data_IF_066700432359
#
_entry.id   IF_066700432359
#
_cell.length_a   1.000
_cell.length_b   1.000
_cell.length_c   1.000
_cell.angle_alpha   90.00
_cell.angle_beta   90.00
_cell.angle_gamma   90.00
#
_symmetry.space_group_name_H-M   'P 1'
#
loop_
_entity.id
_entity.type
_entity.pdbx_description
1 polymer ?
#
# COMPACT_ATOMS: atom_id res chain seq x y z
N UNK A 1 17.97 32.51 -24.13
CA UNK A 1 18.00 31.60 -25.37
C UNK A 1 18.37 30.30 -24.44
N UNK A 2 17.75 29.38 -24.32
CA UNK A 2 18.02 27.85 -23.98
C UNK A 2 19.16 27.68 -22.69
N UNK A 3 18.87 27.09 -21.47
CA UNK A 3 19.49 26.43 -20.78
C UNK A 3 18.54 25.15 -20.28
N UNK A 4 18.92 23.87 -20.95
CA UNK A 4 18.57 22.46 -20.91
C UNK A 4 18.48 22.26 -20.23
N UNK A 5 17.67 21.12 -19.18
CA UNK A 5 17.44 20.32 -18.15
C UNK A 5 18.34 19.13 -18.24
N UNK A 6 18.89 18.74 -17.08
CA UNK A 6 19.89 17.54 -17.19
C UNK A 6 18.84 16.46 -16.59
N UNK A 7 18.71 15.38 -17.94
CA UNK A 7 18.42 14.60 -16.82
C UNK A 7 18.86 13.56 -16.48
N UNK A 8 18.86 13.37 -14.97
CA UNK A 8 19.31 11.83 -14.05
C UNK A 8 19.16 10.57 -14.80
N UNK A 9 20.51 10.41 -15.81
CA UNK A 9 20.69 8.79 -16.18
C UNK A 9 21.53 8.43 -14.76
N UNK A 10 21.08 7.00 -14.39
CA UNK A 10 21.64 6.36 -13.35
C UNK A 10 22.69 5.11 -14.50
N UNK A 11 23.93 5.35 -14.32
CA UNK A 11 24.80 4.66 -15.54
C UNK A 11 24.55 3.11 -14.47
N UNK A 12 24.04 2.44 -16.09
CA UNK A 12 25.07 0.65 -16.31
C UNK A 12 26.31 0.79 -16.11
N UNK A 13 26.77 -0.12 -14.94
CA UNK A 13 28.29 -0.27 -14.76
C UNK A 13 28.67 -1.74 -15.13
N UNK A 14 29.45 -1.75 -16.35
CA UNK A 14 30.24 -2.40 -16.41
C UNK A 14 30.61 -3.59 -15.52
N UNK A 15 30.85 -4.94 -16.22
CA UNK A 15 31.23 -6.38 -15.98
C UNK A 15 32.70 -6.53 -15.33
N UNK A 16 32.92 -7.21 -14.36
CA UNK A 16 33.65 -7.52 -13.38
C UNK A 16 33.76 -9.28 -13.68
N UNK A 17 34.79 -9.78 -14.66
CA UNK A 17 34.88 -11.44 -14.47
C UNK A 17 35.89 -11.70 -13.33
N UNK A 18 35.16 -12.56 -12.61
CA UNK A 18 35.78 -13.39 -11.65
C UNK A 18 35.18 -14.88 -11.50
N UNK A 19 36.35 -15.42 -11.35
CA UNK A 19 36.15 -17.33 -11.37
C UNK A 19 35.11 -18.04 -10.58
N UNK A 20 35.12 -18.88 -11.17
CA UNK A 20 35.00 -20.59 -10.61
C UNK A 20 34.61 -20.75 -9.14
N UNK A 21 33.64 -20.88 -8.70
CA UNK A 21 33.28 -22.00 -7.55
C UNK A 21 32.48 -22.02 -6.76
N UNK A 22 31.72 -23.38 -6.85
CA UNK A 22 30.32 -23.09 -5.51
C UNK A 22 29.04 -23.22 -5.94
N UNK A 23 28.42 -23.91 -6.93
CA UNK A 23 27.00 -23.34 -7.08
C UNK A 23 25.81 -23.57 -5.52
N UNK A 24 25.33 -22.51 -5.54
CA UNK A 24 24.91 -21.86 -4.38
C UNK A 24 22.93 -22.55 -4.48
N UNK A 25 22.59 -22.71 -4.06
CA UNK A 25 21.26 -24.09 -3.77
C UNK A 25 20.40 -23.04 -4.13
N UNK A 26 18.88 -22.93 -4.91
CA UNK A 26 18.23 -22.41 -5.38
C UNK A 26 17.25 -22.07 -3.83
N UNK A 27 17.25 -20.76 -3.68
CA UNK A 27 16.39 -20.41 -2.42
C UNK A 27 15.24 -20.01 -2.51
N UNK A 28 14.23 -21.64 -2.42
CA UNK A 28 13.02 -21.05 -2.54
C UNK A 28 12.40 -20.94 -1.32
N UNK A 29 11.13 -19.95 -1.90
CA UNK A 29 9.90 -19.17 -0.75
C UNK A 29 9.69 -19.90 0.16
N UNK A 30 10.23 -19.83 1.07
CA UNK A 30 9.68 -20.61 2.35
C UNK A 30 8.50 -19.89 3.29
N UNK A 31 7.77 -20.41 2.80
CA UNK A 31 6.27 -19.82 2.91
C UNK A 31 6.08 -21.14 4.03
N UNK A 32 5.36 -20.99 5.13
CA UNK A 32 4.81 -22.31 5.83
C UNK A 32 3.37 -22.60 5.56
N UNK A 33 3.10 -21.93 4.49
CA UNK A 33 1.60 -22.19 4.18
C UNK A 33 1.93 -23.31 3.03
N UNK A 34 2.60 -23.19 2.46
CA UNK A 34 3.09 -23.73 0.91
C UNK A 34 3.47 -25.01 1.35
N UNK A 35 4.71 -24.97 2.82
CA UNK A 35 5.17 -26.00 3.29
C UNK A 35 4.54 -26.82 3.97
N UNK A 36 3.04 -26.48 4.53
CA UNK A 36 2.19 -27.23 5.45
C UNK A 36 1.45 -28.19 3.93
N UNK A 37 2.05 -28.50 2.92
CA UNK A 37 1.68 -29.78 2.17
C UNK A 37 1.95 -30.78 2.44
N UNK A 38 2.30 -31.14 3.44
CA UNK A 38 2.10 -32.47 4.10
C UNK A 38 0.78 -32.43 5.21
N UNK A 39 -0.29 -32.37 5.20
CA UNK A 39 -1.49 -32.83 5.74
C UNK A 39 -0.50 -34.29 6.95
N UNK A 40 -0.95 -34.55 8.08
CA UNK A 40 -0.62 -35.62 8.39
C UNK A 40 -1.17 -36.59 8.13
N UNK A 41 -0.54 -37.52 7.12
CA UNK A 41 -1.34 -39.14 7.36
C UNK A 41 -1.01 -40.00 8.65
N UNK A 42 -2.44 -40.35 8.87
CA UNK A 42 -2.27 -40.72 9.87
C UNK A 42 -3.80 -40.48 10.94
N UNK A 43 -4.26 -42.03 11.67
CA UNK A 43 -4.40 -43.23 10.98
C UNK A 43 -6.11 -43.33 10.56
N UNK A 44 -6.74 -43.47 9.80
CA UNK A 44 -7.93 -44.31 9.46
C UNK A 44 -9.01 -43.88 10.07
N UNK A 45 -9.92 -42.52 9.89
CA UNK A 45 -11.09 -42.50 10.06
C UNK A 45 -11.90 -42.32 8.96
N UNK A 46 -12.71 -42.70 8.77
CA UNK A 46 -13.72 -43.17 7.55
C UNK A 46 -14.67 -41.35 7.78
N UNK A 47 -14.62 -40.38 6.69
CA UNK A 47 -15.62 -39.24 6.71
C UNK A 47 -16.79 -39.32 7.71
N UNK A 48 -17.32 -38.61 8.41
CA UNK A 48 -18.78 -38.71 8.85
C UNK A 48 -19.31 -37.73 7.45
N UNK A 49 -20.57 -38.38 7.03
CA UNK A 49 -21.39 -37.94 6.37
C UNK A 49 -22.05 -36.51 6.86
N UNK A 50 -21.69 -35.36 6.79
CA UNK A 50 -22.82 -34.70 6.76
C UNK A 50 -21.99 -33.17 6.75
N UNK A 51 -22.81 -31.86 5.61
CA UNK A 51 -22.60 -30.66 5.21
C UNK A 51 -22.18 -30.35 6.13
N UNK A 52 -20.77 -29.56 6.58
CA UNK A 52 -20.23 -28.86 7.44
C UNK A 52 -18.85 -28.41 6.43
N UNK A 53 -19.01 -27.19 5.36
CA UNK A 53 -17.86 -26.27 5.37
C UNK A 53 -16.63 -27.05 4.52
N UNK A 54 -17.03 -26.78 3.66
CA UNK A 54 -15.72 -27.29 2.69
C UNK A 54 -14.96 -26.03 2.48
N UNK A 55 -13.85 -25.33 3.02
CA UNK A 55 -12.87 -24.67 2.53
C UNK A 55 -12.34 -24.46 1.12
N UNK A 56 -12.68 -23.79 0.05
CA UNK A 56 -11.79 -23.45 -1.23
C UNK A 56 -10.40 -24.28 -1.29
N UNK A 57 -10.61 -25.28 -1.61
CA UNK A 57 -9.16 -25.45 -2.27
C UNK A 57 -8.14 -24.18 -2.66
N UNK A 58 -7.19 -24.26 -1.98
CA UNK A 58 -6.11 -22.68 -2.53
C UNK A 58 -6.01 -22.98 -4.26
N UNK A 59 -5.84 -22.61 -5.29
CA UNK A 59 -5.80 -23.02 -6.61
C UNK A 59 -3.95 -23.18 -6.40
N UNK A 60 -3.36 -24.21 -6.88
CA UNK A 60 -1.94 -24.63 -7.63
C UNK A 60 -1.70 -24.09 -8.53
N UNK A 61 -2.19 -22.95 -8.58
CA UNK A 61 -1.82 -22.44 -10.05
C UNK A 61 -0.44 -21.26 -9.72
N UNK A 62 0.44 -21.94 -11.01
CA UNK A 62 1.61 -21.36 -10.96
C UNK A 62 1.95 -19.68 -10.94
N UNK A 63 0.73 -19.62 -11.39
CA UNK A 63 0.82 -18.03 -11.74
C UNK A 63 0.59 -17.15 -10.44
N UNK A 64 -0.04 -17.95 -9.57
CA UNK A 64 -0.25 -17.08 -7.91
C UNK A 64 0.95 -17.28 -7.26
N UNK A 65 2.24 -18.50 -7.80
CA UNK A 65 3.68 -17.99 -6.69
C UNK A 65 3.99 -16.51 -7.60
N UNK A 66 4.01 -17.10 -8.63
CA UNK A 66 4.36 -15.74 -9.38
C UNK A 66 4.28 -14.36 -9.31
N UNK A 67 3.39 -14.26 -8.77
CA UNK A 67 2.25 -12.43 -8.58
C UNK A 67 2.89 -12.76 -6.98
N UNK A 68 2.96 -13.45 -5.88
CA UNK A 68 3.00 -13.74 -4.64
C UNK A 68 4.39 -13.13 -4.51
N UNK A 69 5.67 -14.11 -5.83
CA UNK A 69 7.27 -13.22 -5.38
C UNK A 69 7.27 -12.28 -5.58
N UNK A 70 6.58 -11.56 -6.88
CA UNK A 70 6.63 -9.97 -7.21
C UNK A 70 6.47 -9.47 -6.68
N UNK A 71 4.92 -9.04 -5.69
CA UNK A 71 4.21 -8.50 -4.90
C UNK A 71 5.44 -8.45 -3.58
N UNK A 72 5.93 -9.42 -3.14
CA UNK A 72 7.11 -9.65 -2.60
C UNK A 72 8.15 -8.92 -2.31
N UNK A 73 8.74 -9.11 -3.47
CA UNK A 73 9.85 -8.53 -3.85
C UNK A 73 9.74 -6.98 -3.73
N UNK A 74 8.77 -6.41 -4.11
CA UNK A 74 8.35 -5.27 -4.76
C UNK A 74 8.17 -4.39 -2.89
N UNK A 75 7.04 -5.36 -2.53
CA UNK A 75 6.63 -4.68 -1.20
C UNK A 75 8.34 -4.38 -0.59
N UNK A 76 8.58 -5.16 0.05
CA UNK A 76 10.18 -5.24 0.48
C UNK A 76 10.78 -4.38 0.12
N UNK A 77 11.23 -4.32 -1.28
CA UNK A 77 11.87 -2.80 -2.03
C UNK A 77 11.59 -1.41 -1.07
N UNK A 78 9.87 -1.36 -1.67
CA UNK A 78 9.42 -0.07 -1.40
C UNK A 78 9.48 0.06 0.04
N UNK A 79 9.43 -1.13 1.08
CA UNK A 79 9.39 -0.43 2.57
C UNK A 79 11.03 -0.15 2.99
N UNK A 80 11.58 -0.76 2.24
CA UNK A 80 13.35 -0.34 2.38
C UNK A 80 13.98 0.84 1.90
N UNK A 81 13.17 1.11 0.60
CA UNK A 81 13.48 2.96 -0.20
C UNK A 81 12.67 4.16 0.28
N UNK A 82 11.96 3.89 0.54
CA UNK A 82 10.71 5.08 1.46
C UNK A 82 11.06 5.34 3.00
N UNK A 83 11.83 6.52 2.82
CA UNK A 83 12.12 6.71 4.43
C UNK A 83 10.92 7.00 5.10
N UNK A 84 10.84 6.30 6.13
CA UNK A 84 9.41 6.23 7.48
C UNK A 84 8.28 5.29 6.76
N UNK A 85 7.97 5.19 6.05
CA UNK A 85 7.10 4.10 5.71
C UNK A 85 6.84 2.87 7.21
N UNK A 86 5.54 2.85 7.67
CA UNK A 86 5.45 2.39 9.03
C UNK A 86 4.29 2.25 8.88
N UNK A 87 3.49 1.88 7.59
CA UNK A 87 2.02 1.76 8.09
C UNK A 87 1.58 0.97 6.59
N UNK A 88 1.53 -0.62 6.42
CA UNK A 88 1.20 -1.92 5.28
C UNK A 88 -0.29 -2.02 5.59
N UNK A 89 -1.24 -2.04 4.28
CA UNK A 89 -2.13 -2.26 4.58
C UNK A 89 -2.54 -3.71 3.30
N UNK A 90 -2.80 -4.52 3.93
CA UNK A 90 -3.32 -5.79 3.15
C UNK A 90 -4.41 -6.35 3.04
N UNK A 91 -5.06 -5.66 1.92
CA UNK A 91 -6.57 -6.07 1.12
C UNK A 91 -6.48 -7.11 0.44
N UNK A 92 -6.82 -8.51 1.39
CA UNK A 92 -7.10 -9.71 1.06
C UNK A 92 -8.19 -10.70 1.06
N UNK A 93 -8.20 -11.85 0.62
CA UNK A 93 -9.10 -12.87 1.18
C UNK A 93 -8.89 -13.41 2.79
N UNK A 94 -7.85 -12.81 3.39
CA UNK A 94 -7.69 -13.69 4.94
C UNK A 94 -6.52 -14.68 5.04
N UNK A 95 -6.07 -15.41 3.51
CA UNK A 95 -4.78 -16.20 4.22
C UNK A 95 -3.74 -15.75 3.73
N UNK A 96 -3.52 -14.30 3.53
CA UNK A 96 -2.11 -14.19 3.90
C UNK A 96 -1.34 -14.24 4.70
N UNK A 97 -0.20 -14.74 4.89
CA UNK A 97 0.77 -15.15 5.41
C UNK A 97 2.26 -14.21 5.39
N UNK A 98 2.35 -12.72 4.82
CA UNK A 98 3.20 -11.80 4.92
C UNK A 98 3.91 -11.78 6.42
N UNK A 99 2.71 -11.03 7.17
CA UNK A 99 3.18 -10.55 9.14
C UNK A 99 3.88 -11.81 9.14
N UNK A 100 4.00 -13.11 8.76
CA UNK A 100 4.73 -14.50 9.38
C UNK A 100 5.67 -14.33 8.87
N UNK A 101 5.79 -14.45 7.40
CA UNK A 101 7.17 -14.57 6.64
C UNK A 101 8.28 -13.87 6.23
N UNK A 102 7.31 -12.48 6.11
CA UNK A 102 8.58 -10.95 5.64
C UNK A 102 9.36 -10.94 6.96
N UNK A 103 10.86 -10.60 6.51
CA UNK A 103 11.59 -9.72 7.43
C UNK A 103 11.32 -8.70 7.12
N UNK A 104 10.06 -7.66 7.85
CA UNK A 104 10.51 -6.47 7.58
C UNK A 104 11.50 -5.21 8.39
N UNK A 105 11.42 -4.10 7.43
CA UNK A 105 13.41 -3.72 7.15
C UNK A 105 12.74 -2.72 8.35
N UNK A 106 11.46 -2.14 8.81
CA UNK A 106 11.89 -1.52 10.04
C UNK A 106 10.32 -1.43 10.48
N UNK A 107 10.46 -1.37 11.86
CA UNK A 107 9.06 -1.42 12.65
C UNK A 107 8.05 -1.50 11.93
N UNK A 108 6.97 -1.95 11.91
CA UNK A 108 5.67 -1.60 10.86
C UNK A 108 4.90 -2.79 11.66
N UNK A 109 3.35 -1.71 11.29
CA UNK A 109 1.76 -2.17 11.53
C UNK A 109 1.76 -2.53 10.18
N UNK A 110 0.79 -3.43 10.78
CA UNK A 110 0.29 -4.49 9.26
C UNK A 110 -1.06 -4.46 9.85
N UNK A 111 -1.73 -3.24 9.10
CA UNK A 111 -3.62 -3.70 8.61
C UNK A 111 -3.69 -4.62 8.17
N UNK A 112 -4.13 -5.78 8.63
CA UNK A 112 -5.16 -6.90 7.31
C UNK A 112 -6.08 -7.04 6.89
N UNK A 113 -6.84 -6.62 6.31
CA UNK A 113 -8.02 -6.02 5.65
C UNK A 113 -8.44 -6.89 4.89
N UNK A 114 -9.46 -7.71 5.72
CA UNK A 114 -10.03 -8.78 5.31
C UNK A 114 -11.23 -9.67 5.95
N UNK A 115 -12.07 -10.28 5.62
CA UNK A 115 -12.97 -11.07 6.08
C UNK A 115 -13.21 -12.00 7.70
N UNK A 116 -13.64 -11.45 8.39
CA UNK A 116 -13.45 -11.19 10.17
C UNK A 116 -13.22 -12.56 10.15
N UNK A 117 -14.30 -13.67 9.35
CA UNK A 117 -14.43 -14.89 9.66
C UNK A 117 -13.48 -15.53 9.32
N UNK A 118 -12.28 -15.29 8.29
CA UNK A 118 -11.51 -15.99 7.46
C UNK A 118 -10.64 -15.99 8.28
N UNK A 119 -10.30 -14.78 8.92
CA UNK A 119 -8.83 -13.93 9.29
C UNK A 119 -9.23 -14.95 11.23
N UNK A 120 -9.95 -14.95 11.41
CA UNK A 120 -9.94 -15.91 13.26
C UNK A 120 -9.57 -16.98 12.85
N UNK A 121 -10.42 -18.10 11.37
CA UNK A 121 -9.84 -19.26 11.10
C UNK A 121 -8.38 -19.29 11.02
N UNK A 122 -7.74 -18.48 10.45
CA UNK A 122 -6.13 -18.51 9.74
C UNK A 122 -5.70 -18.25 11.13
N UNK A 123 -5.83 -17.24 11.73
CA UNK A 123 -5.22 -17.07 12.77
C UNK A 123 -4.98 -17.76 14.20
N UNK A 124 -6.06 -18.87 14.40
CA UNK A 124 -5.81 -19.92 15.16
C UNK A 124 -5.19 -20.78 14.68
N UNK A 125 -5.52 -21.12 13.77
CA UNK A 125 -4.43 -22.09 12.79
C UNK A 125 -2.58 -22.00 12.80
N UNK A 126 -2.35 -20.92 12.13
CA UNK A 126 -1.21 -20.23 12.30
C UNK A 126 -0.49 -20.09 13.83
N UNK A 127 -1.28 -20.03 14.75
CA UNK A 127 -0.95 -19.93 16.15
C UNK A 127 -0.83 -21.45 16.95
N UNK A 128 -1.89 -22.13 16.29
CA UNK A 128 -1.66 -23.76 16.55
C UNK A 128 -0.51 -24.61 15.87
N UNK A 129 -0.31 -23.68 14.20
CA UNK A 129 1.08 -24.34 14.23
C UNK A 129 2.45 -24.12 14.38
N UNK A 130 2.39 -22.79 15.51
CA UNK A 130 3.35 -22.70 16.04
C UNK A 130 4.23 -21.31 15.29
N UNK A 131 3.55 -20.51 14.48
CA UNK A 131 3.80 -19.33 13.14
C UNK A 131 3.52 -17.96 14.45
N UNK A 132 5.15 -17.42 14.02
CA UNK A 132 5.18 -16.72 15.34
C UNK A 132 5.33 -14.88 13.85
N UNK A 133 4.49 -13.76 14.22
CA UNK A 133 4.67 -12.82 13.14
C UNK A 133 5.75 -12.27 14.11
N UNK A 134 6.94 -11.36 12.83
CA UNK A 134 7.94 -10.93 12.99
C UNK A 134 7.63 -10.00 13.81
N UNK A 135 9.62 -9.63 14.84
CA UNK A 135 9.47 -8.94 15.66
C UNK A 135 9.14 -7.40 15.05
N UNK A 136 9.30 -7.01 13.69
CA UNK A 136 9.62 -5.96 13.57
C UNK A 136 8.15 -5.37 12.98
N UNK A 137 7.13 -6.44 13.56
CA UNK A 137 5.71 -6.45 12.72
C UNK A 137 5.26 -6.25 13.85
N UNK A 138 3.86 -5.14 14.11
CA UNK A 138 2.41 -5.51 14.83
C UNK A 138 1.43 -5.73 13.43
N UNK A 139 1.00 -6.66 13.90
CA UNK A 139 -0.48 -6.86 12.80
C UNK A 139 -2.02 -6.81 13.78
N UNK A 140 -2.88 -5.82 12.83
CA UNK A 140 -3.79 -5.23 13.20
C UNK A 140 -4.96 -5.85 12.27
N UNK A 141 -5.60 -6.76 12.83
CA UNK A 141 -6.84 -6.70 11.70
C UNK A 141 -8.17 -5.80 11.75
N UNK A 142 -8.78 -5.77 10.64
CA UNK A 142 -9.71 -4.74 10.36
C UNK A 142 -10.66 -5.48 9.20
N UNK A 143 -11.69 -5.55 9.89
CA UNK A 143 -12.90 -6.12 9.05
C UNK A 143 -13.67 -5.74 7.40
N UNK A 144 -13.28 -6.44 6.62
CA UNK A 144 -13.49 -6.15 5.36
C UNK A 144 -15.37 -5.59 5.19
N UNK A 145 -16.02 -6.30 5.89
CA UNK A 145 -17.67 -6.31 5.95
C UNK A 145 -18.30 -5.12 6.40
N UNK A 146 -17.39 -3.93 6.85
CA UNK A 146 -17.44 -3.28 7.62
C UNK A 146 -17.88 -1.96 6.24
N UNK A 147 -19.21 -1.03 6.67
CA UNK A 147 -19.66 -0.06 5.87
C UNK A 147 -18.06 1.42 5.28
N UNK A 148 -17.41 1.05 6.43
CA UNK A 148 -16.30 2.50 6.33
C UNK A 148 -15.13 2.15 6.83
N UNK A 149 -14.29 1.75 6.05
CA UNK A 149 -13.05 1.28 5.94
C UNK A 149 -12.19 2.33 6.31
N UNK A 150 -12.30 3.81 6.29
CA UNK A 150 -11.93 4.82 6.54
C UNK A 150 -11.69 5.11 7.57
N UNK A 151 -13.16 5.06 8.32
CA UNK A 151 -13.30 5.11 9.84
C UNK A 151 -12.93 4.16 10.39
N UNK A 152 -12.81 2.88 10.54
CA UNK A 152 -12.07 1.74 11.23
C UNK A 152 -10.40 1.74 11.21
N UNK A 153 -9.58 2.34 9.58
CA UNK A 153 -8.74 2.56 10.02
C UNK A 153 -7.77 3.47 10.92
N UNK A 154 -8.18 5.06 10.50
CA UNK A 154 -8.07 5.72 11.65
C UNK A 154 -8.36 5.46 12.97
N UNK A 155 -9.52 5.01 13.47
CA UNK A 155 -9.76 4.51 15.08
C UNK A 155 -8.77 3.41 15.48
N UNK A 156 -8.14 2.34 14.43
CA UNK A 156 -7.15 1.60 15.04
C UNK A 156 -5.65 2.37 14.67
N UNK A 157 -5.55 3.68 14.33
CA UNK A 157 -4.49 4.80 14.44
C UNK A 157 -3.73 4.53 12.86
N UNK A 158 -4.48 4.15 11.94
CA UNK A 158 -3.98 4.58 10.76
C UNK A 158 -3.87 6.05 10.36
N UNK A 159 -3.06 6.61 10.25
CA UNK A 159 -1.93 7.89 9.77
C UNK A 159 -2.86 8.31 8.10
N UNK A 160 -3.08 9.29 7.66
CA UNK A 160 -3.59 9.38 6.45
C UNK A 160 -2.22 10.16 6.06
N UNK A 161 -1.68 11.48 7.08
CA UNK A 161 -0.87 12.08 6.61
C UNK A 161 1.21 11.69 6.88
N UNK A 162 1.11 9.97 6.76
CA UNK A 162 2.25 9.44 6.70
C UNK A 162 2.02 8.77 5.71
N UNK A 163 3.70 7.98 5.31
CA UNK A 163 3.46 6.74 4.53
C UNK A 163 3.29 5.55 4.47
N UNK A 164 2.60 5.17 3.43
CA UNK A 164 2.15 3.88 3.89
C UNK A 164 2.04 3.09 2.70
N UNK A 165 2.24 1.59 2.20
CA UNK A 165 1.73 0.59 1.12
C UNK A 165 0.75 0.08 1.38
N UNK A 166 0.35 -0.45 0.22
CA UNK A 166 -0.89 -0.70 0.45
C UNK A 166 -0.75 -2.28 -0.84
N UNK A 167 -1.61 -3.37 -0.36
CA UNK A 167 -1.29 -4.27 -1.26
C UNK A 167 -2.60 -4.86 -1.59
N UNK A 168 -2.63 -5.13 -2.98
CA UNK A 168 -4.23 -5.72 -2.93
C UNK A 168 -4.01 -7.49 -3.75
N UNK A 169 -4.16 -8.31 -3.15
CA UNK A 169 -3.99 -9.76 -3.56
C UNK A 169 -5.61 -10.60 -3.33
N UNK A 170 -5.78 -11.72 -4.20
CA UNK A 170 -6.67 -12.42 -4.24
C UNK A 170 -8.02 -12.24 -3.29
N UNK A 171 -8.35 -10.90 -3.66
CA UNK A 171 -9.87 -10.22 -3.35
C UNK A 171 -10.89 -11.29 -3.73
N UNK A 172 -11.89 -11.75 -3.10
CA UNK A 172 -12.71 -12.50 -3.43
C UNK A 172 -13.88 -11.80 -3.88
N UNK A 173 -13.94 -11.50 -5.29
CA UNK A 173 -15.25 -11.54 -5.83
C UNK A 173 -15.71 -10.21 -5.93
N UNK A 174 -14.36 -9.13 -6.09
CA UNK A 174 -14.75 -7.83 -6.89
C UNK A 174 -15.60 -7.78 -7.48
N UNK A 175 -16.44 -6.62 -7.19
CA UNK A 175 -16.78 -6.26 -8.70
C UNK A 175 -16.82 -5.24 -9.09
N UNK A 176 -17.02 -4.56 -10.47
CA UNK A 176 -16.04 -3.08 -10.81
C UNK A 176 -16.31 -1.91 -10.01
N UNK A 177 -17.73 -1.49 -9.15
CA UNK A 177 -18.02 -0.92 -8.29
C UNK A 177 -17.42 -1.57 -7.09
N UNK A 178 -16.93 -2.53 -6.32
CA UNK A 178 -16.56 -2.49 -5.19
C UNK A 178 -14.72 -2.49 -5.74
N UNK A 179 -14.25 -2.51 -6.51
CA UNK A 179 -13.23 -2.03 -7.16
C UNK A 179 -12.93 -0.33 -6.98
N UNK A 180 -13.63 0.35 -7.33
CA UNK A 180 -14.04 1.96 -7.73
C UNK A 180 -14.11 2.10 -6.14
N UNK A 181 -15.02 1.28 -5.50
CA UNK A 181 -15.34 2.05 -3.98
C UNK A 181 -13.82 2.15 -3.54
N UNK A 182 -13.15 0.72 -3.79
CA UNK A 182 -11.64 0.68 -2.90
C UNK A 182 -10.85 1.21 -3.42
N UNK A 183 -10.62 2.11 -4.64
CA UNK A 183 -9.92 2.49 -5.17
C UNK A 183 -9.77 4.02 -4.96
N UNK A 184 -11.44 4.74 -4.48
CA UNK A 184 -11.32 5.54 -3.76
C UNK A 184 -11.41 6.04 -2.41
N UNK A 185 -11.63 4.82 -1.62
CA UNK A 185 -11.22 5.00 0.10
C UNK A 185 -9.79 5.04 0.35
N UNK A 186 -8.92 4.13 -0.53
CA UNK A 186 -7.63 3.80 -0.88
C UNK A 186 -7.03 5.73 -1.13
N UNK A 187 -7.23 6.57 -2.25
CA UNK A 187 -7.28 7.85 -2.35
C UNK A 187 -7.34 8.73 -1.22
N UNK A 188 -8.18 8.53 -0.67
CA UNK A 188 -8.75 9.22 0.33
C UNK A 188 -8.01 9.00 1.81
N UNK A 189 -7.39 7.87 2.13
CA UNK A 189 -6.74 7.63 2.94
C UNK A 189 -4.65 7.69 2.97
N UNK A 190 -3.94 7.06 1.33
CA UNK A 190 -3.03 7.00 1.49
C UNK A 190 -2.60 8.78 1.03
N UNK A 191 -1.27 8.86 1.76
CA UNK A 191 -1.08 10.34 1.70
C UNK A 191 0.01 10.16 0.24
N UNK A 192 -0.46 11.29 -0.55
CA UNK A 192 0.87 11.03 -1.63
C UNK A 192 2.34 10.86 -1.43
N UNK A 193 2.56 10.01 -2.62
CA UNK A 193 3.65 9.52 -2.48
C UNK A 193 3.69 8.04 -2.16
N UNK A 194 2.69 7.61 -1.14
CA UNK A 194 2.16 6.46 -0.81
C UNK A 194 2.16 5.25 -2.25
N UNK A 195 2.57 4.14 -2.03
CA UNK A 195 2.32 2.51 -2.96
C UNK A 195 0.83 2.08 -3.14
N UNK A 196 0.31 1.40 -4.11
CA UNK A 196 -0.64 0.48 -3.77
C UNK A 196 0.01 -0.44 -5.09
N UNK A 197 0.41 -1.83 -4.46
CA UNK A 197 0.49 -2.74 -5.32
C UNK A 197 -0.21 -3.65 -5.37
N UNK A 198 -0.67 -5.01 -6.34
CA UNK A 198 -1.47 -6.03 -6.54
C UNK A 198 -1.41 -6.33 -7.46
N UNK A 199 -2.57 -7.29 -7.77
CA UNK A 199 -3.15 -8.23 -9.34
C UNK A 199 -4.88 -7.65 -9.19
N UNK A 200 -5.15 -7.47 -10.60
CA UNK A 200 -6.18 -7.28 -11.19
C UNK A 200 -6.84 -8.63 -12.01
N UNK A 201 -7.86 -9.28 -11.85
CA UNK A 201 -8.24 -10.09 -12.77
C UNK A 201 -8.90 -9.32 -13.83
N UNK A 202 -8.31 -9.75 -15.28
CA UNK A 202 -8.01 -9.56 -16.39
C UNK A 202 -9.80 -9.13 -17.25
N UNK A 203 -10.48 -9.96 -16.45
CA UNK A 203 -12.03 -9.63 -16.86
C UNK A 203 -12.22 -8.11 -16.52
N UNK A 204 -11.96 -7.47 -15.11
CA UNK A 204 -12.51 -6.10 -15.17
C UNK A 204 -12.00 -5.46 -16.20
N UNK A 205 -10.96 -5.36 -17.27
CA UNK A 205 -10.40 -4.61 -18.40
C UNK A 205 -11.38 -4.84 -19.83
N UNK A 206 -11.99 -5.92 -19.83
CA UNK A 206 -13.10 -5.66 -20.95
C UNK A 206 -12.12 -5.99 -22.38
N UNK A 207 -11.12 -6.72 -21.85
CA UNK A 207 -10.34 -7.20 -23.29
C UNK A 207 -10.43 -8.06 -23.60
N UNK A 208 -9.59 -8.36 -24.95
CA UNK A 208 -9.35 -9.73 -25.03
C UNK A 208 -7.86 -10.37 -24.39
N UNK A 209 -8.15 -11.87 -23.96
CA UNK A 209 -7.02 -12.11 -22.89
C UNK A 209 -5.72 -12.08 -23.92
N UNK A 210 -5.09 -11.06 -23.53
CA UNK A 210 -3.42 -10.77 -24.03
C UNK A 210 -3.19 -9.58 -24.61
N UNK A 211 -4.04 -8.91 -24.87
CA UNK A 211 -3.56 -7.77 -25.21
C UNK A 211 -3.10 -6.52 -23.98
N UNK A 212 -2.28 -6.77 -24.22
CA UNK A 212 -1.23 -5.81 -22.78
C UNK A 212 -1.36 -4.90 -23.07
N UNK A 213 -0.80 -3.64 -24.39
CA UNK A 213 -1.27 -2.46 -24.31
C UNK A 213 -2.42 -1.75 -23.82
N UNK A 214 -3.87 -2.34 -24.60
CA UNK A 214 -5.20 -2.57 -23.70
C UNK A 214 -5.61 -2.25 -22.55
N UNK A 215 -5.01 -3.12 -22.26
CA UNK A 215 -4.95 -3.89 -20.36
C UNK A 215 -4.04 -2.38 -19.68
N UNK A 216 -3.08 -1.94 -20.20
CA UNK A 216 -1.82 -0.94 -19.37
C UNK A 216 -3.05 0.46 -19.61
N UNK A 217 -3.63 0.84 -20.78
CA UNK A 217 -4.38 2.26 -21.13
C UNK A 217 -5.91 2.00 -20.63
N UNK A 218 -6.08 0.64 -20.13
CA UNK A 218 -7.54 0.48 -19.19
C UNK A 218 -7.38 1.29 -17.84
N UNK A 219 -5.99 0.20 -17.33
CA UNK A 219 -5.57 0.44 -15.86
C UNK A 219 -4.64 1.82 -15.60
N UNK A 220 -4.28 2.68 -16.61
CA UNK A 220 -4.09 4.38 -16.27
C UNK A 220 -5.07 4.66 -16.37
N UNK A 221 -6.30 4.21 -16.99
CA UNK A 221 -7.47 5.53 -16.68
C UNK A 221 -7.94 5.37 -15.83
N UNK A 222 -8.55 4.07 -15.71
CA UNK A 222 -9.26 3.84 -13.67
C UNK A 222 -8.09 4.30 -12.96
N UNK A 223 -7.25 3.93 -12.60
CA UNK A 223 -6.27 4.56 -11.66
C UNK A 223 -5.98 6.42 -11.73
N UNK A 224 -5.80 7.03 -12.91
CA UNK A 224 -6.00 7.99 -12.64
C UNK A 224 -7.00 9.06 -12.30
N UNK A 225 -8.04 8.22 -12.47
CA UNK A 225 -9.54 8.44 -12.51
C UNK A 225 -9.36 8.76 -10.66
N UNK A 226 -8.44 8.02 -9.80
CA UNK A 226 -8.57 7.88 -8.65
C UNK A 226 -7.42 8.57 -8.11
N UNK A 227 -6.78 9.66 -8.31
CA UNK A 227 -5.34 9.82 -8.70
C UNK A 227 -4.22 9.67 -8.35
N UNK A 228 -3.85 8.13 -8.87
CA UNK A 228 -2.95 7.42 -8.94
C UNK A 228 -2.54 7.10 -9.98
N UNK A 229 -1.07 7.18 -10.21
CA UNK A 229 -0.59 6.71 -11.43
C UNK A 229 -0.25 5.37 -11.67
N UNK A 230 -0.48 4.48 -12.21
CA UNK A 230 -0.27 3.10 -12.59
C UNK A 230 0.48 2.32 -14.23
N UNK A 231 1.43 1.38 -13.41
CA UNK A 231 2.29 0.86 -14.38
C UNK A 231 2.00 -0.25 -14.14
N UNK A 232 1.39 -1.28 -15.32
CA UNK A 232 0.99 -2.60 -15.18
C UNK A 232 1.82 -3.79 -15.73
N UNK A 233 2.15 -4.88 -15.56
CA UNK A 233 3.24 -5.62 -15.70
C UNK A 233 2.74 -7.16 -16.64
N UNK A 234 3.17 -7.44 -17.38
CA UNK A 234 2.98 -9.21 -17.62
C UNK A 234 3.72 -10.46 -16.91
N UNK A 235 2.62 -10.90 -16.61
CA UNK A 235 3.35 -12.22 -16.06
C UNK A 235 5.02 -12.89 -16.48
N UNK A 236 4.69 -12.98 -17.78
CA UNK A 236 5.58 -13.22 -18.19
C UNK A 236 6.55 -12.74 -18.80
N UNK A 237 6.81 -11.62 -18.87
CA UNK A 237 7.88 -10.57 -18.65
C UNK A 237 8.78 -10.83 -17.75
N UNK A 238 7.44 -10.81 -16.48
CA UNK A 238 8.22 -11.02 -14.79
C UNK A 238 8.32 -12.38 -15.05
N UNK A 239 8.53 -13.61 -15.26
CA UNK A 239 9.08 -14.52 -15.26
C UNK A 239 10.40 -14.41 -16.02
N UNK A 240 10.58 -13.93 -16.95
CA UNK A 240 11.46 -14.16 -17.67
C UNK A 240 12.82 -13.02 -16.90
N UNK A 241 12.15 -12.25 -16.21
CA UNK A 241 12.95 -10.95 -15.04
C UNK A 241 13.42 -12.10 -14.10
N UNK A 242 12.82 -12.90 -13.83
CA UNK A 242 12.93 -13.82 -12.54
C UNK A 242 13.44 -14.90 -12.75
N UNK A 243 14.04 -15.04 -14.22
CA UNK A 243 14.15 -16.44 -14.84
C UNK A 243 13.55 -17.74 -14.25
N UNK A 244 12.67 -17.33 -14.47
CA UNK A 244 11.75 -18.54 -13.94
C UNK A 244 10.62 -19.01 -15.34
N UNK A 245 10.46 -20.43 -15.87
CA UNK A 245 9.68 -20.74 -16.85
C UNK A 245 8.53 -19.83 -16.66
N UNK A 246 8.04 -19.30 -17.74
CA UNK A 246 6.41 -18.42 -17.90
C UNK A 246 5.55 -19.59 -17.11
N UNK A 247 4.28 -19.92 -16.72
CA UNK A 247 3.41 -20.82 -16.37
C UNK A 247 2.55 -20.96 -17.73
N UNK A 248 2.93 -22.12 -17.72
CA UNK A 248 1.62 -22.58 -18.85
C UNK A 248 0.24 -22.46 -19.02
N UNK A 249 -0.12 -21.08 -19.47
CA UNK A 249 -1.56 -20.75 -20.05
C UNK A 249 -1.65 -19.61 -19.98
N UNK A 250 -2.92 -19.25 -20.05
CA UNK A 250 -3.38 -17.89 -20.32
C UNK A 250 -3.54 -17.12 -18.59
N UNK A 251 -2.35 -15.96 -18.41
CA UNK A 251 -3.11 -15.36 -17.02
C UNK A 251 -4.10 -15.28 -16.89
N UNK A 252 -4.80 -14.93 -15.88
CA UNK A 252 -6.08 -14.18 -15.06
C UNK A 252 -6.36 -13.19 -14.53
N UNK A 253 -5.01 -12.52 -14.29
CA UNK A 253 -4.54 -11.48 -13.51
C UNK A 253 -3.90 -10.57 -14.16
N UNK A 254 -3.67 -9.33 -14.11
CA UNK A 254 -2.38 -8.62 -14.15
C UNK A 254 -2.04 -7.61 -12.58
N UNK A 255 -0.41 -7.45 -12.95
CA UNK A 255 0.45 -7.04 -11.78
C UNK A 255 0.23 -5.84 -12.08
N UNK A 256 -0.02 -4.69 -11.12
CA UNK A 256 0.43 -3.41 -11.11
C UNK A 256 1.05 -2.98 -9.60
N UNK A 257 1.92 -1.72 -10.10
CA UNK A 257 2.33 -0.82 -8.65
C UNK A 257 1.87 0.58 -9.43
N UNK A 258 1.12 1.24 -8.41
CA UNK A 258 0.80 2.49 -8.74
C UNK A 258 0.63 3.48 -7.45
N UNK A 259 1.68 4.60 -7.83
CA UNK A 259 2.08 5.43 -7.12
C UNK A 259 0.79 7.06 -6.56
N UNK A 260 0.40 7.42 -5.60
CA UNK A 260 -0.37 7.96 -5.23
C UNK A 260 -0.05 9.31 -5.15
N UNK A 261 -0.50 10.47 -5.87
CA UNK A 261 -0.57 11.64 -6.90
C UNK A 261 -0.81 12.96 -5.75
N UNK A 262 -2.44 12.05 -5.12
CA UNK A 262 -3.32 13.27 -4.20
C UNK A 262 -2.75 13.12 -3.01
N UNK A 263 -2.84 14.32 -2.21
CA UNK A 263 -3.20 14.67 -0.89
C UNK A 263 -4.03 14.00 -0.23
N UNK A 264 -4.04 12.90 0.50
CA UNK A 264 -5.16 12.29 1.56
C UNK A 264 -5.85 13.60 2.00
N UNK A 265 -7.21 12.95 2.82
CA UNK A 265 -8.20 14.08 3.24
C UNK A 265 -7.35 14.38 4.20
N UNK A 266 -6.27 13.36 5.41
CA UNK A 266 -6.09 14.03 6.58
C UNK A 266 -4.69 15.20 6.14
N UNK A 267 -4.04 14.96 5.06
CA UNK A 267 -3.06 16.04 4.21
C UNK A 267 -3.67 17.08 3.89
N UNK A 268 -5.06 17.13 3.64
CA UNK A 268 -5.70 18.69 3.07
C UNK A 268 -6.07 19.20 4.36
N UNK A 269 -6.80 18.62 5.18
CA UNK A 269 -7.39 18.49 6.84
C UNK A 269 -5.97 19.30 7.03
N UNK A 270 -4.49 18.88 7.49
CA UNK A 270 -3.38 19.85 7.76
C UNK A 270 -2.94 21.02 7.75
N UNK A 271 -3.62 20.68 5.59
CA UNK A 271 -2.66 21.54 4.98
C UNK A 271 -3.66 23.55 5.06
N UNK A 272 -5.15 23.13 5.36
CA UNK A 272 -6.35 23.78 5.42
C UNK A 272 -6.16 24.13 6.87
N UNK A 273 -5.64 23.82 8.39
CA UNK A 273 -5.56 23.99 9.46
C UNK A 273 -4.29 24.85 9.32
N UNK A 274 -2.66 24.61 8.86
CA UNK A 274 -2.05 24.84 8.99
C UNK A 274 -2.07 26.55 7.98
N UNK A 275 -2.75 26.71 6.97
CA UNK A 275 -2.99 27.48 6.26
C UNK A 275 -3.74 28.49 6.82
N UNK A 276 -4.79 28.01 7.97
CA UNK A 276 -5.79 29.11 8.91
C UNK A 276 -5.10 29.91 10.35
N UNK A 277 -4.07 28.31 10.76
CA UNK A 277 -2.53 29.33 11.26
C UNK A 277 -1.95 30.66 10.92
N UNK A 278 -1.57 30.11 9.92
CA UNK A 278 -0.33 30.77 9.14
C UNK A 278 -1.79 32.49 8.80
N UNK A 279 -3.10 32.15 8.54
CA UNK A 279 -3.75 33.47 8.49
C UNK A 279 -4.43 34.12 9.80
N UNK A 280 -4.77 33.43 10.76
CA UNK A 280 -5.09 33.84 12.38
C UNK A 280 -3.14 34.33 12.62
N UNK A 281 -2.60 34.15 12.41
CA UNK A 281 -0.57 34.78 12.66
C UNK A 281 -0.69 36.00 11.86
N UNK A 282 -0.94 35.97 11.06
CA UNK A 282 -1.14 37.04 10.17
C UNK A 282 -2.07 38.42 10.48
N UNK A 283 -3.34 37.87 10.77
CA UNK A 283 -4.25 38.93 11.08
C UNK A 283 -4.33 39.41 12.58
N UNK A 284 -3.50 38.18 13.85
CA UNK A 284 -3.12 39.00 14.88
C UNK A 284 -1.86 39.85 14.83
N UNK A 285 -1.05 39.38 14.01
CA UNK A 285 0.38 40.86 13.07
C UNK A 285 -0.39 41.61 13.40
N UNK A 286 -1.29 41.74 11.80
CA UNK A 286 -1.84 42.89 11.60
C UNK A 286 -2.68 43.82 12.41
N UNK A 287 -3.16 42.87 13.58
CA UNK A 287 -4.17 43.87 14.55
C UNK A 287 -3.25 44.31 15.23
N UNK A 288 -1.90 43.55 15.83
CA UNK A 288 -1.11 44.45 16.82
C UNK A 288 -0.56 45.88 16.16
N UNK A 289 0.13 45.42 14.29
CA UNK A 289 0.94 46.78 14.44
C UNK A 289 -0.37 47.93 13.78
N UNK A 290 -1.51 47.33 13.57
CA UNK A 290 -2.48 48.26 13.75
C UNK A 290 -2.91 48.91 14.82
N UNK A 291 -2.99 48.44 16.14
CA UNK A 291 -2.70 49.13 17.69
C UNK A 291 -1.47 49.48 17.56
N UNK A 292 -0.43 49.28 17.35
CA UNK A 292 1.12 50.01 17.31
C UNK A 292 1.08 51.24 16.86
N UNK A 293 -0.06 51.45 16.02
CA UNK A 293 0.30 52.71 15.03
C UNK A 293 -1.28 53.83 15.35
N UNK A 294 -2.07 53.35 16.30
CA UNK A 294 -2.89 54.31 17.36
C UNK A 294 -2.24 54.38 18.20
N UNK A 295 -1.06 53.80 18.81
CA UNK A 295 -1.19 54.24 20.10
C UNK A 295 0.12 55.72 20.01
N UNK A 296 1.08 54.76 18.94
CA UNK A 296 1.79 55.92 18.19
C UNK A 296 1.25 57.20 17.80
N UNK A 297 0.10 57.52 17.73
CA UNK A 297 -0.34 58.58 17.06
C UNK A 297 -1.04 58.78 18.27
N UNK A 298 -1.55 58.24 19.53
CA UNK A 298 -2.04 58.98 20.47
C UNK A 298 -1.15 59.48 21.48
N UNK A 299 0.66 59.53 21.30
CA UNK A 299 1.25 59.97 21.70
C UNK A 299 2.10 61.16 20.62
N UNK A 300 2.06 61.13 19.97
CA UNK A 300 1.97 62.54 18.97
C UNK A 300 0.90 63.33 19.42
N UNK A 301 -0.02 63.12 19.17
CA UNK A 301 -1.61 64.31 19.87
C UNK A 301 -1.15 64.87 20.96
N UNK A 302 -0.73 63.99 22.15
CA UNK A 302 -0.63 64.40 23.20
C UNK A 302 -0.20 65.56 23.87
N UNK A 303 1.50 65.88 23.05
CA UNK A 303 2.14 67.23 23.25
C UNK A 303 2.25 68.55 22.91
N UNK A 304 0.98 68.87 22.26
CA UNK A 304 0.21 69.81 21.72
C UNK A 304 -0.99 70.51 22.17
N UNK A 305 -0.81 70.92 23.24
CA UNK A 305 -1.88 71.91 23.90
C UNK A 305 -0.80 72.53 25.08
N UNK A 306 0.12 73.33 24.88
CA UNK A 306 -0.24 74.74 25.45
C UNK A 306 0.04 75.22 26.90
N UNK A 307 1.29 74.73 27.12
CA UNK A 307 2.11 75.89 28.19
C UNK A 307 2.28 76.93 27.37
N UNK A 308 1.81 77.73 27.08
CA UNK A 308 2.48 79.54 26.87
C UNK A 308 1.78 80.18 28.33
N UNK A 309 3.09 80.65 28.92
CA UNK A 309 3.29 81.68 30.24
C UNK A 309 2.38 82.78 29.87
N UNK A 310 1.80 82.88 31.84
CA UNK A 310 1.78 84.46 32.28
C UNK A 310 0.23 84.90 33.06
#
# INVERSE_FOLDING_TARGET
>A
MRRGGEALHLPLSAGRRLRSGKEVGESRPNDPCYRCQAWPRGPRFAPPSSSQGRVPSIPRDPSTRLATKFLDDKLLSLASSMDKVRQIVLLTDGMDTRPYRLSWPQPSIIYDVSPESVFKVASQRLKGAGAKISRNCMLVHVPLESSDLQAILCEKGFKGDKPSLWVLQGLPLLTSTGLNDILFAISNLAMKGSFLIGELPLCFLGTEIGDMPAAQKYMEKLFISHGFRADAFDYGEIAKNMLLEPPSGAYKNVLFIAEQLRLSDSQRECWQVCGMIQQLDNKDAQKMESWWMHFERMEEEGDEEGFEEL
#
